data_IF_515318973838
#
_entry.id   IF_515318973838
#
_cell.length_a   1.000
_cell.length_b   1.000
_cell.length_c   1.000
_cell.angle_alpha   90.00
_cell.angle_beta   90.00
_cell.angle_gamma   90.00
#
_symmetry.space_group_name_H-M   'P 1'
#
loop_
_entity.id
_entity.type
_entity.pdbx_description
1 polymer ?
#
# COMPACT_ATOMS: atom_id res chain seq x y z
N UNK A 1 23.46 4.00 -0.70
CA UNK A 1 23.56 2.37 -0.97
C UNK A 1 23.62 3.24 -2.99
N UNK A 2 24.16 2.85 -3.71
CA UNK A 2 24.10 3.22 -4.94
C UNK A 2 23.66 2.38 -5.83
N UNK A 3 23.35 2.80 -7.21
CA UNK A 3 22.66 2.22 -7.95
C UNK A 3 23.17 0.83 -8.54
N UNK A 4 24.36 0.78 -8.81
CA UNK A 4 25.10 -0.69 -8.66
C UNK A 4 24.46 -1.83 -7.53
N UNK A 5 24.24 -1.77 -6.81
CA UNK A 5 23.77 -2.58 -5.03
C UNK A 5 22.38 -3.40 -5.69
N UNK A 6 22.63 -4.47 -5.70
CA UNK A 6 21.35 -5.05 -5.79
C UNK A 6 20.04 -5.08 -4.53
N UNK A 7 20.55 -4.66 -3.63
CA UNK A 7 19.83 -4.19 -2.60
C UNK A 7 18.68 -3.02 -2.57
N UNK A 8 19.76 -1.85 -3.22
CA UNK A 8 18.92 -0.73 -4.27
C UNK A 8 17.42 -1.18 -4.89
N UNK A 9 18.25 -2.14 -6.06
CA UNK A 9 16.93 -2.33 -6.65
C UNK A 9 15.98 -2.84 -6.25
N UNK A 10 16.09 -4.05 -5.30
CA UNK A 10 15.51 -4.97 -4.50
C UNK A 10 14.51 -3.73 -3.63
N UNK A 11 14.80 -2.94 -2.94
CA UNK A 11 13.97 -2.08 -2.38
C UNK A 11 13.26 -1.09 -3.37
N UNK A 12 13.55 -0.83 -4.34
CA UNK A 12 12.83 -0.23 -5.44
C UNK A 12 11.82 -1.10 -5.78
N UNK A 13 12.02 -2.27 -6.31
CA UNK A 13 10.92 -3.49 -6.63
C UNK A 13 9.96 -3.01 -5.39
N UNK A 14 10.15 -3.45 -4.14
CA UNK A 14 9.14 -3.28 -2.94
C UNK A 14 8.68 -2.31 -3.04
N UNK A 15 8.87 -0.99 -3.22
CA UNK A 15 8.37 -0.24 -2.94
C UNK A 15 7.00 0.40 -4.07
N UNK A 16 7.89 -0.17 -5.29
CA UNK A 16 6.70 -0.37 -6.58
C UNK A 16 5.57 -1.49 -6.35
N UNK A 17 5.65 -2.61 -5.71
CA UNK A 17 5.03 -3.37 -5.54
C UNK A 17 4.06 -3.09 -4.45
N UNK A 18 4.00 -2.64 -3.28
CA UNK A 18 3.67 -2.31 -2.18
C UNK A 18 2.35 -1.11 -2.42
N UNK A 19 3.22 -0.20 -3.55
CA UNK A 19 1.82 0.81 -4.18
C UNK A 19 1.20 0.49 -5.46
N UNK A 20 1.84 -0.46 -6.12
CA UNK A 20 0.35 -0.94 -7.16
C UNK A 20 -0.23 -1.82 -6.27
N UNK A 21 -0.17 -3.06 -4.88
CA UNK A 21 -0.81 -3.76 -4.40
C UNK A 21 -1.95 -2.90 -3.54
N UNK A 22 -1.64 -1.74 -2.96
CA UNK A 22 -2.67 -0.68 -2.34
C UNK A 22 -2.60 0.10 -3.03
N UNK A 23 -2.39 0.53 -4.43
CA UNK A 23 -2.48 1.77 -4.89
C UNK A 23 -3.64 1.55 -5.71
N UNK A 24 -4.40 0.44 -6.31
CA UNK A 24 -4.55 0.40 -7.47
C UNK A 24 -5.85 0.70 -8.00
N UNK A 25 -7.11 0.56 -6.78
CA UNK A 25 -7.79 1.28 -6.45
C UNK A 25 -8.41 2.90 -6.98
N UNK A 26 -7.24 3.79 -6.20
CA UNK A 26 -6.47 5.06 -6.08
C UNK A 26 -6.66 5.73 -7.60
N UNK A 27 -6.18 5.02 -8.48
CA UNK A 27 -6.59 5.26 -9.83
C UNK A 27 -8.01 5.71 -10.61
N UNK A 28 -8.84 5.16 -10.06
CA UNK A 28 -9.99 4.62 -10.11
C UNK A 28 -10.69 6.49 -9.44
N UNK A 29 -10.16 6.51 -8.50
CA UNK A 29 -10.58 8.06 -7.70
C UNK A 29 -10.65 8.98 -8.91
N UNK A 30 -8.87 9.18 -8.89
CA UNK A 30 -8.42 9.92 -9.45
C UNK A 30 -9.81 10.16 -11.13
N UNK A 31 -9.59 9.08 -11.83
CA UNK A 31 -9.98 9.16 -13.07
C UNK A 31 -11.98 9.09 -12.72
N UNK A 32 -12.85 9.25 -11.70
CA UNK A 32 -14.12 9.39 -11.02
C UNK A 32 -13.82 11.01 -10.62
N UNK A 33 -12.81 11.59 -9.94
CA UNK A 33 -12.79 13.05 -9.67
C UNK A 33 -12.90 13.89 -10.84
N UNK A 34 -12.15 13.38 -11.83
CA UNK A 34 -11.71 13.87 -13.21
C UNK A 34 -12.82 14.25 -14.25
N UNK A 35 -14.32 13.42 -13.63
CA UNK A 35 -14.73 12.47 -14.76
C UNK A 35 -15.66 13.77 -15.63
N UNK A 36 -16.02 15.07 -14.66
CA UNK A 36 -16.78 16.34 -15.05
C UNK A 36 -16.12 17.31 -15.30
N UNK A 37 -14.65 17.11 -15.48
CA UNK A 37 -14.02 18.44 -16.34
C UNK A 37 -14.30 18.38 -17.76
N UNK A 38 -14.14 19.56 -18.64
CA UNK A 38 -13.80 19.44 -19.78
C UNK A 38 -12.45 18.64 -20.83
N UNK A 39 -12.82 17.86 -21.86
CA UNK A 39 -11.93 17.05 -22.09
C UNK A 39 -10.10 17.66 -22.15
N UNK A 40 -10.53 19.18 -22.60
CA UNK A 40 -8.93 19.68 -22.23
C UNK A 40 -8.78 19.91 -21.36
N UNK A 41 -9.50 19.92 -19.68
CA UNK A 41 -9.04 20.12 -18.78
C UNK A 41 -8.92 19.20 -18.01
N UNK A 42 -9.13 17.98 -18.47
CA UNK A 42 -9.12 16.38 -17.75
C UNK A 42 -7.48 16.00 -17.38
N UNK A 43 -7.04 16.14 -18.11
CA UNK A 43 -5.23 15.94 -18.51
C UNK A 43 -4.55 16.62 -17.31
N UNK A 44 -5.32 17.96 -17.42
CA UNK A 44 -4.25 18.75 -16.50
C UNK A 44 -4.29 18.76 -15.23
N UNK A 45 -6.07 18.26 -14.91
CA UNK A 45 -6.66 17.76 -13.82
C UNK A 45 -5.77 16.82 -13.13
N UNK A 46 -5.80 15.96 -14.06
CA UNK A 46 -4.79 14.34 -13.65
C UNK A 46 -3.58 14.44 -13.39
N UNK A 47 -2.92 15.27 -14.20
CA UNK A 47 -1.34 15.61 -13.75
C UNK A 47 -0.95 16.14 -12.69
N UNK A 48 -1.87 17.17 -12.71
CA UNK A 48 -1.52 18.67 -11.50
C UNK A 48 -2.30 17.78 -9.67
N UNK A 49 -3.12 17.03 -9.99
CA UNK A 49 -3.44 16.56 -9.05
C UNK A 49 -2.64 15.53 -8.40
N UNK A 50 -2.23 14.42 -9.20
CA UNK A 50 -0.94 13.61 -9.18
C UNK A 50 0.47 13.93 -8.58
N UNK A 51 0.48 15.63 -9.24
CA UNK A 51 1.91 16.01 -9.12
C UNK A 51 2.07 16.47 -7.57
N UNK A 52 0.54 17.17 -6.93
CA UNK A 52 0.08 17.49 -5.64
C UNK A 52 0.40 16.59 -4.87
N UNK A 53 -0.36 15.26 -5.37
CA UNK A 53 -0.40 13.94 -4.01
C UNK A 53 0.28 13.54 -4.37
N UNK A 54 1.30 13.18 -4.97
CA UNK A 54 3.06 12.51 -5.03
C UNK A 54 4.00 13.77 -3.90
N UNK A 55 3.98 14.76 -3.95
CA UNK A 55 4.54 15.56 -3.36
C UNK A 55 4.23 15.61 -2.09
N UNK A 56 2.79 15.69 -1.64
CA UNK A 56 2.01 15.52 -0.26
C UNK A 56 2.69 13.92 0.12
N UNK A 57 2.73 12.85 -0.67
CA UNK A 57 3.01 11.72 -0.48
C UNK A 57 4.41 11.33 -0.03
N UNK A 58 5.49 12.29 -0.69
CA UNK A 58 7.50 12.49 0.05
C UNK A 58 7.34 12.89 0.90
N UNK A 59 6.50 13.98 1.55
CA UNK A 59 6.77 14.58 2.68
C UNK A 59 5.87 13.61 3.72
N UNK A 60 4.84 12.66 3.54
CA UNK A 60 4.30 12.28 4.37
C UNK A 60 5.60 10.93 5.06
N UNK A 61 5.94 10.37 3.50
CA UNK A 61 7.29 9.32 4.14
C UNK A 61 8.50 10.24 4.71
N UNK A 62 8.50 11.09 4.25
CA UNK A 62 9.75 11.84 4.89
C UNK A 62 9.71 11.80 6.52
N UNK A 63 8.72 12.43 7.13
CA UNK A 63 8.24 12.31 8.59
C UNK A 63 8.11 10.99 8.38
N UNK A 64 7.27 9.55 8.48
CA UNK A 64 7.53 8.14 8.46
C UNK A 64 8.72 7.99 8.88
N UNK A 65 9.77 7.83 8.18
CA UNK A 65 11.05 7.97 8.05
C UNK A 65 12.13 8.59 9.76
N UNK A 66 11.47 9.52 9.69
CA UNK A 66 12.03 9.94 10.42
C UNK A 66 11.52 9.56 12.09
N UNK A 67 10.49 9.49 11.99
CA UNK A 67 9.33 8.73 13.02
C UNK A 67 9.92 7.63 13.16
N UNK A 68 9.99 6.35 12.22
CA UNK A 68 10.62 5.19 12.51
C UNK A 68 12.02 5.22 12.97
N UNK A 69 13.14 6.02 12.64
CA UNK A 69 14.43 6.56 13.36
C UNK A 69 14.51 5.89 14.99
N UNK A 70 13.25 6.30 15.47
CA UNK A 70 12.53 6.83 17.31
C UNK A 70 12.74 5.11 17.68
N UNK A 71 13.09 4.42 18.34
CA UNK A 71 13.26 2.99 19.02
C UNK A 71 12.33 3.13 19.79
N UNK A 72 11.35 1.67 19.28
CA UNK A 72 10.00 1.25 19.37
C UNK A 72 9.40 1.74 18.84
N UNK A 73 9.29 2.41 17.68
CA UNK A 73 8.88 2.99 16.95
C UNK A 73 8.63 2.31 15.42
N UNK A 74 9.79 1.55 15.47
CA UNK A 74 9.81 0.63 14.28
C UNK A 74 9.09 -0.89 14.62
N UNK A 75 8.55 -1.12 16.07
CA UNK A 75 8.20 -2.26 16.38
C UNK A 75 6.12 -1.68 15.98
N UNK A 76 6.13 -0.71 16.66
CA UNK A 76 4.39 -0.04 15.74
C UNK A 76 4.13 0.09 14.62
N UNK A 77 5.27 0.41 14.24
CA UNK A 77 5.12 0.01 12.76
C UNK A 77 5.05 -1.01 11.42
N UNK A 78 6.16 -2.30 12.57
CA UNK A 78 5.45 -3.65 12.22
C UNK A 78 4.40 -3.96 12.77
N UNK A 79 4.00 -3.76 13.67
CA UNK A 79 2.50 -4.23 13.57
C UNK A 79 1.61 -3.63 13.27
N UNK A 80 1.23 -2.72 12.84
CA UNK A 80 1.10 -1.80 11.95
C UNK A 80 0.87 -2.62 10.58
N UNK A 81 1.98 -2.83 10.14
CA UNK A 81 2.21 -2.90 8.89
C UNK A 81 1.65 -4.83 8.54
N UNK A 82 1.49 -5.42 9.79
CA UNK A 82 0.80 -6.84 9.89
C UNK A 82 -0.47 -6.39 9.95
N UNK A 83 -1.05 -5.78 10.83
CA UNK A 83 -2.33 -5.71 10.26
C UNK A 83 -2.90 -5.09 9.05
N UNK A 84 -2.27 -4.19 8.18
CA UNK A 84 -2.25 -3.82 6.78
C UNK A 84 -2.29 -4.72 5.94
N UNK A 85 -0.82 -6.12 6.04
CA UNK A 85 -1.21 -6.84 5.61
C UNK A 85 -2.40 -8.20 5.17
N UNK A 86 -2.79 -8.21 6.76
CA UNK A 86 -3.71 -9.23 6.65
C UNK A 86 -5.18 -8.19 6.09
N UNK A 87 -5.30 -7.20 6.65
CA UNK A 87 -6.88 -6.35 5.94
C UNK A 87 -7.00 -6.10 4.16
N UNK A 88 -5.80 -6.14 3.85
CA UNK A 88 -5.37 -6.01 2.23
C UNK A 88 -6.11 -7.49 1.65
N UNK A 89 -6.05 -8.73 2.30
CA UNK A 89 -6.49 -9.96 2.09
C UNK A 89 -8.05 -9.80 2.05
N UNK A 90 -8.45 -9.36 3.12
CA UNK A 90 -10.04 -9.11 3.56
C UNK A 90 -11.05 -8.79 2.15
N UNK A 91 -11.97 -9.07 2.14
CA UNK A 91 -13.06 -9.00 1.13
C UNK A 91 -13.41 -7.37 1.95
N UNK A 92 -13.44 -6.72 0.78
CA UNK A 92 -14.17 -5.47 0.71
C UNK A 92 -15.41 -4.90 1.19
N UNK A 93 -15.81 -4.25 2.51
CA UNK A 93 -17.51 -4.75 2.67
C UNK A 93 -18.25 -3.51 1.61
N UNK A 94 -19.15 -4.12 1.13
CA UNK A 94 -20.19 -3.80 0.07
C UNK A 94 -20.79 -2.19 0.03
N UNK A 95 -20.51 -1.45 0.98
CA UNK A 95 -20.89 -0.42 1.66
C UNK A 95 -19.63 0.95 1.48
N UNK A 96 -18.38 -0.07 1.46
CA UNK A 96 -17.08 0.91 1.55
C UNK A 96 -16.19 1.16 0.14
N UNK A 97 -17.44 2.13 -0.71
CA UNK A 97 -17.24 2.49 -2.25
C UNK A 97 -16.06 3.61 -1.61
N UNK A 98 -14.71 3.59 -1.25
CA UNK A 98 -13.46 4.70 -1.19
C UNK A 98 -13.52 5.78 -0.49
N UNK A 99 -12.71 6.69 -1.07
CA UNK A 99 -13.08 8.08 -0.67
C UNK A 99 -14.58 8.81 -1.61
N UNK A 100 -15.45 8.94 -0.80
CA UNK A 100 -17.03 9.43 -0.87
C UNK A 100 -16.74 10.65 -2.40
N UNK A 101 -16.26 10.49 -3.70
CA UNK A 101 -16.40 11.73 -4.60
C UNK A 101 -18.17 11.51 -4.76
N UNK A 102 -18.31 11.92 -3.54
CA UNK A 102 -20.43 12.44 -4.35
C UNK A 102 -20.01 13.87 -4.69
N UNK A 103 -20.03 13.41 -6.27
CA UNK A 103 -20.19 14.79 -6.88
C UNK A 103 -18.50 15.52 -7.26
N UNK A 104 -18.32 14.71 -8.69
CA UNK A 104 -17.38 15.20 -9.13
C UNK A 104 -17.22 16.80 -9.62
N UNK A 105 -15.81 17.42 -9.07
CA UNK A 105 -15.66 18.88 -9.26
C UNK A 105 -15.82 19.00 -10.53
N UNK A 106 -16.59 20.31 -11.08
CA UNK A 106 -16.30 21.23 -12.48
C UNK A 106 -15.54 21.86 -12.38
N UNK A 107 -14.59 22.38 -11.23
CA UNK A 107 -13.93 23.18 -11.90
C UNK A 107 -12.10 22.57 -11.09
N UNK A 108 -11.04 22.84 -12.08
CA UNK A 108 -9.97 22.50 -12.16
C UNK A 108 -9.09 22.43 -10.65
N UNK A 109 -8.96 23.15 -9.67
CA UNK A 109 -9.01 23.52 -8.07
C UNK A 109 -9.35 22.57 -7.28
N UNK A 110 -10.90 22.64 -7.69
CA UNK A 110 -11.51 21.06 -6.65
C UNK A 110 -11.11 19.94 -7.10
N UNK A 111 -11.17 19.50 -8.62
CA UNK A 111 -10.94 18.55 -8.67
C UNK A 111 -9.12 17.91 -8.10
N UNK A 112 -8.28 19.08 -8.53
CA UNK A 112 -6.91 18.73 -7.44
C UNK A 112 -7.02 18.55 -6.11
N UNK A 113 -7.97 19.25 -5.40
CA UNK A 113 -8.14 19.24 -3.54
C UNK A 113 -8.64 17.27 -3.44
N UNK A 114 -9.52 17.19 -4.18
CA UNK A 114 -9.86 15.77 -4.50
C UNK A 114 -8.90 15.18 -4.29
N UNK A 115 -8.04 14.91 -5.58
CA UNK A 115 -7.30 13.87 -5.91
C UNK A 115 -5.97 13.91 -4.81
N UNK A 116 -5.87 15.27 -3.93
CA UNK A 116 -5.32 15.13 -3.33
C UNK A 116 -5.34 14.47 -1.40
N UNK A 117 -6.57 15.08 -1.18
CA UNK A 117 -7.34 14.43 -0.06
C UNK A 117 -7.84 12.82 -0.21
N UNK A 118 -8.19 12.42 -1.08
CA UNK A 118 -8.26 10.88 -1.45
C UNK A 118 -7.16 10.18 -1.89
N UNK A 119 -5.96 10.51 -2.13
CA UNK A 119 -4.45 10.37 -1.99
C UNK A 119 -3.88 9.81 -0.52
N UNK A 120 -3.83 11.09 -0.11
CA UNK A 120 -4.13 11.12 1.35
C UNK A 120 -4.37 10.00 1.93
N UNK A 121 -5.47 10.31 2.37
CA UNK A 121 -6.47 9.28 3.01
C UNK A 121 -5.91 8.17 3.27
N UNK A 122 -6.28 7.29 1.69
CA UNK A 122 -5.84 6.39 1.19
C UNK A 122 -3.94 5.75 1.71
N UNK A 123 -3.24 6.62 1.29
CA UNK A 123 -1.77 6.22 1.43
C UNK A 123 -1.39 6.66 2.50
N UNK A 124 -1.89 6.53 3.39
CA UNK A 124 -1.85 6.96 4.77
C UNK A 124 -1.14 5.62 5.24
N UNK A 125 -2.04 4.58 5.31
CA UNK A 125 -1.61 3.03 5.58
C UNK A 125 -0.42 2.53 4.48
N UNK A 126 -0.21 3.07 3.45
CA UNK A 126 0.80 2.43 2.25
C UNK A 126 2.08 3.43 2.70
N UNK A 127 2.45 4.37 3.36
CA UNK A 127 3.29 5.35 3.80
C UNK A 127 3.97 4.65 4.26
N UNK A 128 3.42 3.83 5.39
CA UNK A 128 4.02 2.72 6.36
C UNK A 128 4.76 1.95 5.42
N UNK A 129 4.28 1.36 4.71
CA UNK A 129 4.91 0.36 4.02
C UNK A 129 6.13 0.45 3.44
N UNK A 130 6.04 1.66 2.48
CA UNK A 130 6.94 2.48 1.62
C UNK A 130 8.14 2.87 2.15
N UNK A 131 7.66 3.52 3.77
CA UNK A 131 8.90 3.55 4.95
C UNK A 131 9.26 2.77 5.08
N UNK A 132 8.97 1.18 5.45
CA UNK A 132 9.81 0.24 6.28
C UNK A 132 10.53 -0.54 4.74
N UNK A 133 10.21 -0.26 3.60
CA UNK A 133 10.74 -0.75 2.45
C UNK A 133 11.77 -0.06 2.23
N UNK A 134 11.50 1.23 2.15
CA UNK A 134 13.08 1.92 2.41
C UNK A 134 14.66 2.36 2.93
N UNK A 135 14.69 1.66 3.61
CA UNK A 135 15.80 1.20 4.22
C UNK A 135 16.16 2.52 4.87
N UNK A 136 15.66 3.53 4.96
CA UNK A 136 16.03 5.10 5.75
C UNK A 136 16.15 5.64 4.37
N UNK A 137 16.10 5.25 3.56
CA UNK A 137 16.50 6.12 2.01
C UNK A 137 15.25 6.86 1.57
N UNK A 138 15.26 8.43 1.81
CA UNK A 138 14.48 8.82 1.07
C UNK A 138 14.57 9.14 -0.73
N UNK A 139 15.50 9.13 -1.06
CA UNK A 139 16.08 8.67 -2.26
C UNK A 139 15.58 7.39 -2.96
N UNK A 140 15.27 6.56 -2.65
CA UNK A 140 14.67 5.32 -2.95
C UNK A 140 13.57 5.24 -2.86
N UNK A 141 12.99 5.82 -1.80
CA UNK A 141 11.31 6.59 -2.31
C UNK A 141 11.11 7.28 -3.10
N UNK A 142 11.38 8.40 -3.53
CA UNK A 142 11.12 9.51 -4.66
C UNK A 142 11.60 8.91 -5.95
N UNK A 143 12.41 7.69 -5.79
CA UNK A 143 12.05 7.30 -7.83
C UNK A 143 11.62 6.18 -7.74
N UNK A 144 11.29 5.35 -6.52
CA UNK A 144 10.01 4.62 -6.58
C UNK A 144 8.52 4.97 -6.92
N UNK A 145 8.20 6.22 -6.46
CA UNK A 145 6.91 6.94 -6.51
C UNK A 145 7.07 7.69 -7.73
N UNK A 146 8.44 8.07 -8.42
CA UNK A 146 8.20 8.71 -9.81
C UNK A 146 8.14 7.81 -10.18
N UNK A 147 8.52 6.55 -10.46
CA UNK A 147 8.30 5.15 -11.45
C UNK A 147 6.98 4.41 -11.53
N UNK A 148 6.64 4.43 -9.95
CA UNK A 148 5.11 3.90 -10.06
C UNK A 148 4.15 4.65 -10.35
N UNK A 149 3.94 5.88 -9.86
CA UNK A 149 2.82 6.39 -9.61
C UNK A 149 2.46 6.95 -11.49
N UNK A 150 3.36 7.28 -12.18
CA UNK A 150 2.80 7.20 -13.93
C UNK A 150 2.06 5.72 -14.70
N UNK A 151 3.01 4.45 -13.91
CA UNK A 151 2.40 3.56 -14.19
C UNK A 151 1.07 2.93 -13.77
N UNK A 152 0.66 3.81 -12.63
CA UNK A 152 -0.85 3.10 -12.22
C UNK A 152 -1.65 4.23 -12.86
N UNK A 153 -1.49 5.42 -12.97
CA UNK A 153 -2.39 6.64 -13.82
C UNK A 153 -2.66 6.00 -14.71
N UNK A 154 -1.83 5.69 -15.85
CA UNK A 154 -2.09 5.23 -17.17
C UNK A 154 -2.41 4.24 -17.63
N UNK A 155 -1.83 3.20 -16.85
CA UNK A 155 -1.98 1.61 -16.97
C UNK A 155 -3.41 1.35 -16.09
N UNK A 156 -3.97 2.38 -15.17
CA UNK A 156 -4.87 2.04 -14.29
C UNK A 156 -5.70 0.95 -14.28
N UNK A 157 -6.33 1.13 -15.95
CA UNK A 157 -7.46 -0.03 -16.32
C UNK A 157 -7.17 -1.55 -16.69
N UNK A 158 -5.76 -1.30 -17.32
CA UNK A 158 -5.08 -2.24 -17.05
C UNK A 158 -4.43 -3.23 -15.81
N UNK A 159 -3.84 -2.35 -15.30
CA UNK A 159 -3.78 -2.80 -13.37
C UNK A 159 -4.90 -3.63 -12.45
N UNK A 160 -6.10 -2.65 -13.09
CA UNK A 160 -7.02 -2.92 -12.13
C UNK A 160 -7.17 -4.60 -12.49
N UNK A 161 -7.69 -4.81 -13.79
CA UNK A 161 -8.06 -5.62 -14.94
C UNK A 161 -7.04 -6.93 -14.25
N UNK A 162 -5.44 -6.47 -14.38
CA UNK A 162 -4.69 -7.63 -13.68
C UNK A 162 -4.91 -8.01 -12.49
N UNK A 163 -5.40 -7.02 -11.58
CA UNK A 163 -5.46 -7.52 -10.24
C UNK A 163 -7.02 -8.51 -9.99
N UNK A 164 -8.21 -8.19 -10.60
CA UNK A 164 -8.96 -8.87 -10.73
C UNK A 164 -8.91 -10.07 -11.32
N UNK A 165 -8.31 -10.09 -12.56
CA UNK A 165 -7.67 -11.76 -12.97
C UNK A 165 -6.79 -11.87 -12.52
N UNK A 166 -5.77 -12.04 -11.61
CA UNK A 166 -4.87 -12.72 -10.91
C UNK A 166 -5.17 -11.86 -9.72
N UNK A 167 -6.01 -12.39 -8.40
CA UNK A 167 -5.64 -11.96 -7.34
C UNK A 167 -4.48 -12.49 -6.42
N UNK A 168 -3.69 -13.49 -7.12
CA UNK A 168 -1.88 -14.25 -6.18
C UNK A 168 -1.57 -12.80 -5.97
N UNK A 169 -1.74 -11.56 -6.59
CA UNK A 169 -1.09 -9.80 -6.78
C UNK A 169 -1.06 -9.36 -5.45
N UNK A 170 -2.29 -9.41 -5.16
CA UNK A 170 -3.26 -9.05 -3.55
C UNK A 170 -2.40 -9.64 -2.60
N UNK A 171 -1.48 -11.50 -3.01
CA UNK A 171 -1.65 -12.15 -1.66
C UNK A 171 -0.04 -12.17 -1.53
N UNK A 172 0.67 -11.73 -2.85
CA UNK A 172 2.25 -11.41 -3.00
C UNK A 172 2.45 -9.99 -2.36
N UNK A 173 1.56 -9.05 -2.42
CA UNK A 173 1.82 -7.71 -1.52
C UNK A 173 1.28 -8.03 -0.22
N UNK A 174 0.65 -8.46 0.29
CA UNK A 174 0.06 -9.02 1.69
C UNK A 174 1.28 -9.28 2.02
N UNK A 175 2.07 -10.74 1.59
CA UNK A 175 3.27 -11.36 2.18
C UNK A 175 4.38 -10.81 2.05
N UNK A 176 4.84 -9.82 0.94
CA UNK A 176 5.36 -8.47 0.98
C UNK A 176 5.45 -7.67 2.62
N UNK A 177 4.00 -7.05 2.91
CA UNK A 177 4.29 -6.19 3.59
C UNK A 177 4.39 -6.98 4.79
N UNK A 178 3.93 -8.02 5.48
CA UNK A 178 4.25 -9.46 6.46
C UNK A 178 5.67 -9.43 6.38
N UNK A 179 6.71 -9.54 5.14
CA UNK A 179 8.20 -9.62 5.49
C UNK A 179 8.72 -8.59 5.96
N UNK A 180 8.28 -7.14 5.20
CA UNK A 180 8.71 -5.74 5.94
C UNK A 180 8.64 -5.86 6.77
N UNK A 181 7.36 -6.01 7.31
CA UNK A 181 7.08 -6.24 9.11
C UNK A 181 7.78 -6.86 9.97
N UNK A 182 7.72 -8.24 9.50
CA UNK A 182 9.30 -9.26 10.71
C UNK A 182 10.46 -8.33 10.03
N UNK A 183 11.09 -7.71 9.32
CA UNK A 183 12.60 -7.24 9.16
C UNK A 183 12.37 -5.94 9.79
N UNK A 184 11.25 -5.02 9.72
CA UNK A 184 11.51 -4.26 10.78
C UNK A 184 11.19 -3.99 12.33
N UNK A 185 10.02 -5.57 12.77
CA UNK A 185 10.21 -5.64 14.00
C UNK A 185 11.54 -6.35 14.76
N UNK A 186 12.49 -6.91 13.83
CA UNK A 186 14.00 -7.63 14.11
C UNK A 186 14.73 -6.29 14.25
N UNK A 187 14.19 -5.46 13.56
CA UNK A 187 15.92 -4.25 13.26
C UNK A 187 15.73 -3.32 15.12
N UNK A 188 14.84 -3.22 15.74
CA UNK A 188 14.44 -2.84 17.14
C UNK A 188 14.73 -3.59 18.31
N UNK A 189 13.51 -4.97 17.77
CA UNK A 189 13.92 -5.79 18.46
C UNK A 189 15.18 -6.86 19.67
N UNK A 190 16.20 -7.09 18.64
CA UNK A 190 17.13 -7.56 19.14
C UNK A 190 18.29 -6.68 18.83
N UNK A 191 19.85 -6.65 19.42
CA UNK A 191 20.30 -5.95 19.04
C UNK A 191 21.07 -6.78 18.45
N UNK A 192 21.60 -5.53 16.73
CA UNK A 192 22.12 -6.73 15.64
C UNK A 192 23.76 -7.53 15.96
N UNK A 193 24.09 -7.19 17.55
CA UNK A 193 24.97 -7.48 18.03
C UNK A 193 24.54 -9.06 18.35
N UNK A 194 23.74 -9.26 19.18
CA UNK A 194 23.21 -10.51 20.03
C UNK A 194 22.50 -11.19 18.84
N UNK A 195 21.69 -11.02 17.61
CA UNK A 195 21.25 -11.88 16.79
C UNK A 195 22.43 -12.69 15.87
N UNK A 196 23.72 -11.66 15.62
CA UNK A 196 24.73 -11.53 14.97
C UNK A 196 25.78 -13.07 15.59
N UNK A 197 25.60 -12.67 16.34
CA UNK A 197 26.24 -13.97 17.26
C UNK A 197 25.83 -15.13 17.51
N UNK A 198 24.61 -15.18 17.99
CA UNK A 198 23.71 -16.43 18.21
C UNK A 198 22.67 -16.72 17.35
N UNK A 199 22.22 -16.13 16.55
CA UNK A 199 21.22 -16.72 15.80
C UNK A 199 20.55 -15.99 14.22
N UNK A 200 21.56 -15.87 13.35
CA UNK A 200 21.19 -15.17 11.58
C UNK A 200 20.21 -16.01 11.32
N UNK A 201 19.77 -17.29 11.63
CA UNK A 201 18.33 -17.52 11.15
C UNK A 201 17.58 -16.72 11.17
N UNK A 202 17.03 -15.82 12.92
CA UNK A 202 15.95 -15.47 12.92
C UNK A 202 15.70 -13.97 11.88
N UNK A 203 16.90 -13.26 11.21
CA UNK A 203 16.60 -12.67 10.53
C UNK A 203 16.00 -12.95 8.70
N UNK A 204 16.20 -14.27 8.73
CA UNK A 204 15.01 -14.43 7.49
C UNK A 204 13.53 -15.17 8.02
N UNK A 205 13.74 -16.16 9.37
CA UNK A 205 12.71 -16.70 10.09
C UNK A 205 11.66 -15.98 10.55
N UNK A 206 11.97 -14.78 10.80
CA UNK A 206 10.98 -14.06 11.30
C UNK A 206 10.15 -13.17 10.49
N UNK A 207 11.13 -12.43 9.21
CA UNK A 207 9.91 -11.87 7.98
C UNK A 207 9.20 -12.94 7.32
N UNK A 208 9.72 -14.14 7.62
CA UNK A 208 8.98 -15.51 6.66
C UNK A 208 7.96 -15.47 7.16
N UNK A 209 8.03 -16.17 8.76
CA UNK A 209 6.51 -16.23 9.48
C UNK A 209 5.56 -15.14 9.65
N UNK A 210 6.42 -14.07 9.70
CA UNK A 210 5.70 -13.04 9.92
C UNK A 210 4.51 -12.49 8.27
N UNK A 211 5.22 -13.33 7.33
CA UNK A 211 4.65 -13.16 5.63
C UNK A 211 3.59 -14.49 5.93
N UNK A 212 4.16 -15.78 6.14
CA UNK A 212 3.45 -16.70 6.30
C UNK A 212 2.23 -16.65 7.22
N UNK A 213 1.84 -16.23 8.18
CA UNK A 213 1.05 -14.80 9.47
C UNK A 213 -0.01 -14.69 8.65
N UNK A 214 0.94 -13.36 7.91
CA UNK A 214 -0.32 -12.53 7.24
C UNK A 214 -0.90 -12.78 6.04
N UNK A 215 -0.53 -13.97 5.58
CA UNK A 215 -1.25 -14.66 4.26
C UNK A 215 -2.11 -15.93 4.49
N UNK A 216 -1.84 -16.44 6.03
CA UNK A 216 -2.59 -17.70 6.64
C UNK A 216 -3.50 -16.89 7.42
N UNK A 217 -3.54 -15.90 8.21
CA UNK A 217 -4.49 -15.83 8.89
C UNK A 217 -6.00 -14.25 8.24
N UNK A 218 -5.41 -14.16 6.98
CA UNK A 218 -6.04 -12.97 6.17
C UNK A 218 -7.10 -14.35 5.22
N UNK A 219 -6.42 -15.37 4.72
CA UNK A 219 -7.01 -16.33 3.84
C UNK A 219 -8.15 -16.83 5.07
N UNK A 220 -7.98 -17.34 6.43
CA UNK A 220 -8.99 -17.55 7.03
C UNK A 220 -10.08 -16.80 7.32
N UNK A 221 -9.31 -15.59 7.57
CA UNK A 221 -10.63 -14.51 7.95
C UNK A 221 -11.68 -14.05 7.18
N UNK A 222 -10.86 -14.23 5.55
CA UNK A 222 -11.77 -14.08 4.38
C UNK A 222 -12.72 -15.51 4.18
N UNK A 223 -11.90 -16.77 4.13
CA UNK A 223 -13.02 -18.13 4.38
C UNK A 223 -14.36 -17.90 5.20
N UNK A 224 -14.04 -17.20 6.47
CA UNK A 224 -14.47 -16.97 7.82
C UNK A 224 -16.00 -15.86 7.13
N UNK A 225 -15.47 -14.78 6.29
CA UNK A 225 -16.75 -13.97 5.92
C UNK A 225 -17.63 -13.89 4.85
N UNK A 226 -16.72 -14.78 3.81
CA UNK A 226 -17.67 -15.70 2.79
C UNK A 226 -18.54 -16.93 3.41
N UNK A 227 -18.09 -17.75 4.19
CA UNK A 227 -19.24 -19.14 4.42
C UNK A 227 -20.40 -18.24 5.61
N UNK A 228 -20.52 -16.88 6.07
CA UNK A 228 -21.13 -16.29 6.48
C UNK A 228 -22.00 -15.80 5.86
N UNK A 229 -21.50 -14.96 5.00
CA UNK A 229 -22.61 -14.23 3.84
C UNK A 229 -23.17 -15.13 3.06
N UNK A 230 -22.40 -16.42 2.57
CA UNK A 230 -23.18 -17.33 1.82
C UNK A 230 -24.76 -18.22 2.91
N UNK A 231 -24.51 -18.03 4.11
CA UNK A 231 -25.22 -19.05 5.05
C UNK A 231 -26.52 -17.55 5.23
N UNK A 232 -26.13 -16.51 5.22
CA UNK A 232 -27.66 -15.35 5.46
C UNK A 232 -28.24 -15.50 4.05
N UNK A 233 -27.93 -15.29 2.61
CA UNK A 233 -28.24 -15.66 1.62
C UNK A 233 -29.65 -16.97 1.39
N UNK A 234 -28.79 -18.16 2.07
CA UNK A 234 -29.63 -19.26 1.76
C UNK A 234 -30.94 -19.32 2.40
N UNK A 235 -30.92 -17.83 4.01
CA UNK A 235 -31.51 -18.00 4.94
C UNK A 235 -33.13 -17.28 4.02
N UNK A 236 -32.66 -16.64 3.16
CA UNK A 236 -33.09 -15.05 2.97
C UNK A 236 -33.94 -15.87 1.16
N UNK A 237 -33.25 -16.65 0.81
CA UNK A 237 -34.15 -17.22 -0.44
C UNK A 237 -34.96 -18.29 -0.53
N UNK A 238 -35.54 -18.62 0.91
CA UNK A 238 -36.60 -19.26 1.46
C UNK A 238 -37.70 -19.30 1.71
N UNK A 239 -38.25 -17.78 1.35
CA UNK A 239 -39.54 -17.52 1.21
C UNK A 239 -40.27 -17.13 -0.05
#
# INVERSE_FOLDING_TARGET
>A
MDVTDPQFWIAVFQIIAIDIALGADNAVVIALACRNLPENKRNQGIFWGTAGAIGIRILLVFFALQLLALPYLKITGGLLLLWIGVKLLLPEPASESGPVVKGGATTLPGVIRIIIIADTVMSLDNVMGIAGAARDSLALVIFGLLFSVPIIVWGSKLVMKWIERFPVIVVIGAGLLGWIAGDLLTGDTISQEWVATQAAYLQWLVPAACSLLVIGTGKWLTARIQKKARASMDLLGKD
#
